data_IF_753036797389
#
_entry.id   IF_753036797389
#
_cell.length_a   1.000
_cell.length_b   1.000
_cell.length_c   1.000
_cell.angle_alpha   90.00
_cell.angle_beta   90.00
_cell.angle_gamma   90.00
#
_symmetry.space_group_name_H-M   'P 1'
#
loop_
_entity.id
_entity.type
_entity.pdbx_description
1 polymer ?
#
# COMPACT_ATOMS: atom_id res chain seq x y z
N UNK A 1 30.09 -66.97 24.17
CA UNK A 1 28.67 -66.50 23.98
C UNK A 1 28.32 -65.83 25.28
N UNK A 2 27.66 -64.53 24.70
CA UNK A 2 26.58 -63.97 25.43
C UNK A 2 26.60 -63.68 27.15
N UNK A 3 26.66 -62.18 27.56
CA UNK A 3 25.98 -61.50 27.45
C UNK A 3 25.70 -60.89 28.69
N UNK A 4 25.67 -59.50 29.40
CA UNK A 4 25.35 -59.12 30.43
C UNK A 4 26.12 -57.71 30.74
N UNK A 5 25.85 -56.84 30.37
CA UNK A 5 24.82 -55.84 29.95
C UNK A 5 24.47 -54.82 31.10
N UNK A 6 25.31 -54.39 31.69
CA UNK A 6 24.75 -52.80 32.84
C UNK A 6 24.83 -52.00 31.93
N UNK A 7 23.39 -51.59 30.91
CA UNK A 7 22.84 -50.68 30.74
C UNK A 7 22.58 -49.42 31.63
N UNK A 8 23.72 -48.23 31.43
CA UNK A 8 23.44 -47.41 32.12
C UNK A 8 21.69 -46.49 31.65
N UNK A 9 21.36 -46.92 32.99
CA UNK A 9 20.03 -46.03 32.88
C UNK A 9 20.08 -44.50 32.56
N UNK A 10 20.05 -44.26 31.47
CA UNK A 10 20.09 -42.46 31.33
C UNK A 10 18.41 -42.07 32.01
N UNK A 11 19.10 -41.52 33.16
CA UNK A 11 17.57 -40.82 33.61
C UNK A 11 17.26 -39.64 32.86
N UNK A 12 16.57 -40.09 32.11
CA UNK A 12 15.51 -38.96 31.69
C UNK A 12 14.69 -37.77 32.33
N UNK A 13 15.58 -37.46 33.03
CA UNK A 13 14.78 -36.10 34.62
C UNK A 13 15.93 -35.17 34.38
N UNK A 14 15.09 -34.30 33.64
CA UNK A 14 16.15 -32.91 33.99
C UNK A 14 16.11 -32.04 32.83
N UNK A 15 14.76 -32.34 32.03
CA UNK A 15 14.35 -31.44 30.77
C UNK A 15 13.61 -30.37 30.75
N UNK A 16 13.21 -29.85 32.17
CA UNK A 16 11.95 -28.75 32.53
C UNK A 16 12.90 -27.95 34.06
N UNK A 17 13.54 -27.61 33.76
CA UNK A 17 13.72 -26.54 35.30
C UNK A 17 14.72 -25.44 35.05
N UNK A 18 14.96 -25.14 34.14
CA UNK A 18 15.92 -23.88 33.30
C UNK A 18 15.15 -22.65 33.28
N UNK A 19 16.31 -21.44 33.20
CA UNK A 19 16.01 -20.58 32.40
C UNK A 19 14.91 -20.15 31.16
N UNK A 20 15.17 -21.52 30.62
CA UNK A 20 14.63 -21.69 29.36
C UNK A 20 12.96 -22.04 29.11
N UNK A 21 12.96 -22.32 30.93
CA UNK A 21 11.01 -22.55 30.48
C UNK A 21 10.49 -21.02 31.00
N UNK A 22 11.17 -20.41 31.98
CA UNK A 22 10.75 -19.34 32.32
C UNK A 22 10.62 -18.37 31.30
N UNK A 23 11.39 -18.38 30.47
CA UNK A 23 12.03 -17.61 28.76
C UNK A 23 10.09 -17.83 28.19
N UNK A 24 10.00 -19.52 27.44
CA UNK A 24 9.27 -19.94 27.20
C UNK A 24 8.04 -19.38 27.46
N UNK A 25 7.31 -19.74 29.05
CA UNK A 25 6.47 -18.71 29.60
C UNK A 25 6.30 -17.37 29.40
N UNK A 26 7.45 -16.48 29.27
CA UNK A 26 7.15 -15.06 28.96
C UNK A 26 6.92 -15.01 27.32
N UNK A 27 7.35 -15.74 26.45
CA UNK A 27 7.41 -16.02 25.13
C UNK A 27 5.70 -15.85 24.76
N UNK A 28 5.18 -17.53 25.41
CA UNK A 28 3.93 -17.68 25.09
C UNK A 28 2.87 -16.64 25.98
N UNK A 29 3.52 -16.09 26.82
CA UNK A 29 1.94 -15.25 27.30
C UNK A 29 2.48 -13.68 27.17
N UNK A 30 3.57 -13.21 26.32
CA UNK A 30 3.79 -12.08 25.94
C UNK A 30 3.26 -11.89 24.10
N UNK A 31 3.68 -10.44 23.85
CA UNK A 31 3.79 -9.88 22.22
C UNK A 31 5.18 -10.41 22.01
N UNK A 32 5.23 -10.31 20.76
CA UNK A 32 6.26 -10.73 19.93
C UNK A 32 7.61 -9.13 20.17
N UNK A 33 6.78 -8.37 20.54
CA UNK A 33 7.30 -7.15 21.02
C UNK A 33 8.39 -7.78 22.43
N UNK A 34 8.01 -8.32 23.16
CA UNK A 34 8.54 -8.99 24.47
C UNK A 34 9.00 -9.52 24.11
N UNK A 35 9.41 -10.50 22.55
CA UNK A 35 10.38 -11.62 22.43
C UNK A 35 11.47 -11.16 21.66
N UNK A 36 11.36 -9.35 20.97
CA UNK A 36 12.35 -8.76 20.08
C UNK A 36 13.34 -8.07 21.42
N UNK A 37 12.30 -7.76 22.59
CA UNK A 37 13.35 -7.13 23.84
C UNK A 37 14.10 -8.25 24.09
N UNK A 38 13.68 -9.36 24.53
CA UNK A 38 14.61 -10.17 25.24
C UNK A 38 15.51 -10.83 24.49
N UNK A 39 15.77 -10.41 23.52
CA UNK A 39 17.10 -10.98 22.64
C UNK A 39 18.11 -9.77 22.29
N UNK A 40 17.43 -8.44 23.12
CA UNK A 40 18.53 -7.35 23.51
C UNK A 40 19.24 -7.97 24.90
N UNK A 41 18.43 -8.17 25.68
CA UNK A 41 18.94 -8.51 27.03
C UNK A 41 20.50 -9.29 27.60
N UNK A 42 20.91 -10.33 26.89
CA UNK A 42 22.38 -10.69 26.81
C UNK A 42 22.37 -12.01 25.67
N UNK A 43 23.72 -12.36 25.93
CA UNK A 43 23.89 -13.34 24.67
C UNK A 43 22.97 -14.35 24.80
N UNK A 44 23.22 -15.06 25.67
CA UNK A 44 22.19 -16.39 25.98
C UNK A 44 20.98 -16.24 26.00
N UNK A 45 20.21 -15.33 26.10
CA UNK A 45 18.53 -14.89 25.34
C UNK A 45 18.59 -14.93 24.42
N UNK A 46 19.82 -14.00 23.08
CA UNK A 46 19.75 -14.05 21.67
C UNK A 46 19.88 -15.70 21.52
N UNK A 47 20.61 -16.35 21.62
CA UNK A 47 20.97 -17.48 21.15
C UNK A 47 19.71 -18.52 21.29
N UNK A 48 19.24 -18.53 22.56
CA UNK A 48 17.89 -19.68 23.13
C UNK A 48 17.00 -19.11 21.97
N UNK A 49 16.70 -17.42 21.72
CA UNK A 49 15.36 -17.56 21.35
C UNK A 49 15.93 -17.53 19.49
N UNK A 50 17.36 -17.14 19.58
CA UNK A 50 17.04 -18.06 17.77
C UNK A 50 17.20 -19.55 17.41
N UNK A 51 17.47 -19.92 18.50
CA UNK A 51 17.44 -21.50 17.96
C UNK A 51 16.25 -22.09 18.28
N UNK A 52 15.27 -21.07 19.62
CA UNK A 52 13.69 -21.28 19.25
C UNK A 52 12.88 -21.14 18.26
N UNK A 53 13.41 -20.31 17.18
CA UNK A 53 12.90 -19.11 16.20
C UNK A 53 11.57 -19.83 15.35
N UNK A 54 12.27 -20.53 14.61
CA UNK A 54 10.69 -21.52 13.75
C UNK A 54 9.84 -21.62 14.89
N UNK A 55 9.42 -22.18 16.00
CA UNK A 55 8.51 -22.67 17.16
C UNK A 55 7.74 -21.77 17.59
N UNK A 56 8.56 -20.15 18.03
CA UNK A 56 7.66 -19.14 18.31
C UNK A 56 7.48 -18.43 17.51
N UNK A 57 7.59 -18.66 16.03
CA UNK A 57 7.08 -17.90 14.92
C UNK A 57 5.57 -18.58 14.80
N UNK A 58 5.44 -20.11 14.70
CA UNK A 58 4.64 -21.43 14.28
C UNK A 58 3.75 -20.69 15.55
N UNK A 59 4.14 -20.49 16.87
CA UNK A 59 3.20 -20.47 17.55
C UNK A 59 2.06 -18.95 17.60
N UNK A 60 2.81 -17.95 17.41
CA UNK A 60 2.21 -16.57 17.16
C UNK A 60 1.42 -16.92 16.14
N UNK A 61 1.81 -17.49 15.10
CA UNK A 61 0.98 -17.64 13.80
C UNK A 61 -0.54 -18.18 13.91
N UNK A 62 -0.44 -19.11 14.73
CA UNK A 62 -1.41 -20.08 15.52
C UNK A 62 -2.43 -19.47 16.06
N UNK A 63 -1.84 -18.42 16.95
CA UNK A 63 -2.44 -17.37 18.14
C UNK A 63 -3.08 -16.52 16.85
N UNK A 64 -2.86 -16.03 15.81
CA UNK A 64 -3.52 -15.53 14.80
C UNK A 64 -4.42 -16.02 13.71
N UNK A 65 -4.38 -17.40 14.20
CA UNK A 65 -5.49 -17.98 13.17
C UNK A 65 -4.69 -18.65 11.51
N UNK A 66 -2.87 -17.81 11.34
CA UNK A 66 -2.44 -18.31 10.18
C UNK A 66 -2.14 -19.53 10.45
N UNK A 67 -2.22 -20.27 9.17
CA UNK A 67 -1.35 -21.68 8.85
C UNK A 67 -0.47 -21.22 7.94
N UNK A 68 -0.48 -20.36 7.09
CA UNK A 68 0.68 -19.84 6.32
C UNK A 68 0.50 -18.62 5.41
N UNK A 69 1.41 -17.98 5.23
CA UNK A 69 1.49 -16.23 4.25
C UNK A 69 1.27 -16.58 2.74
N UNK A 70 0.44 -16.06 2.48
CA UNK A 70 0.23 -15.81 0.68
C UNK A 70 2.00 -15.27 0.64
N UNK A 71 2.26 -16.50 -0.40
CA UNK A 71 3.60 -15.35 -1.00
C UNK A 71 3.90 -14.14 -1.73
N UNK A 72 2.35 -13.41 -1.89
CA UNK A 72 3.11 -12.17 -2.34
C UNK A 72 3.22 -11.38 -0.40
N UNK A 73 2.73 -11.69 0.65
CA UNK A 73 2.76 -11.01 1.71
C UNK A 73 4.48 -10.82 1.89
N UNK A 74 4.74 -12.59 1.89
CA UNK A 74 6.46 -12.69 2.22
C UNK A 74 7.53 -12.49 1.23
N UNK A 75 7.13 -11.72 0.34
CA UNK A 75 7.61 -11.83 -1.46
C UNK A 75 8.72 -10.51 -0.70
N UNK A 76 9.94 -10.71 -1.22
CA UNK A 76 11.50 -9.54 -1.43
C UNK A 76 11.45 -8.94 -2.54
N UNK A 77 11.12 -8.08 -2.39
CA UNK A 77 10.48 -6.99 -4.01
C UNK A 77 11.71 -6.56 -4.41
N UNK A 78 13.11 -6.99 -3.51
CA UNK A 78 14.55 -6.94 -4.58
C UNK A 78 14.77 -7.57 -4.95
N UNK A 79 14.34 -9.24 -4.56
CA UNK A 79 15.14 -10.55 -5.52
C UNK A 79 13.95 -11.35 -5.81
N UNK A 80 12.90 -11.17 -5.68
CA UNK A 80 11.41 -11.90 -6.28
C UNK A 80 11.42 -13.03 -5.31
N UNK A 81 12.18 -13.63 -4.32
CA UNK A 81 12.72 -14.96 -3.45
C UNK A 81 11.72 -14.55 -2.21
N UNK A 82 10.82 -15.40 -1.65
CA UNK A 82 10.41 -15.40 0.02
C UNK A 82 11.18 -14.97 1.12
N UNK A 83 11.16 -14.06 1.53
CA UNK A 83 11.80 -13.43 2.70
C UNK A 83 11.38 -14.64 3.94
N UNK A 84 12.23 -15.05 4.69
CA UNK A 84 12.00 -15.95 6.11
C UNK A 84 11.23 -15.71 7.00
N UNK A 85 9.99 -16.23 7.23
CA UNK A 85 9.67 -15.87 8.91
C UNK A 85 10.02 -16.40 10.07
N UNK A 86 10.67 -14.67 10.54
CA UNK A 86 11.45 -14.67 11.51
C UNK A 86 11.09 -14.14 12.68
N UNK A 87 11.17 -14.09 13.61
CA UNK A 87 10.81 -13.04 14.89
C UNK A 87 10.72 -11.23 14.46
N UNK A 88 11.57 -10.79 13.52
CA UNK A 88 11.70 -10.02 13.27
C UNK A 88 10.65 -9.31 11.84
N UNK A 89 10.51 -10.35 11.36
CA UNK A 89 9.62 -10.48 9.85
C UNK A 89 8.10 -10.31 10.31
N UNK A 90 7.93 -11.39 11.38
CA UNK A 90 6.33 -12.31 11.26
C UNK A 90 5.70 -10.97 12.09
N UNK A 91 5.82 -9.91 12.44
CA UNK A 91 4.72 -8.68 13.28
C UNK A 91 4.22 -8.05 11.55
N UNK A 92 5.16 -7.40 10.91
CA UNK A 92 5.02 -7.05 9.71
C UNK A 92 3.99 -8.13 8.82
N UNK A 93 4.66 -9.13 8.10
CA UNK A 93 3.43 -10.42 8.08
C UNK A 93 2.21 -10.21 8.48
N UNK A 94 2.29 -10.71 9.82
CA UNK A 94 0.63 -10.28 10.45
C UNK A 94 -0.03 -8.98 10.06
N UNK A 95 0.87 -7.33 10.87
CA UNK A 95 -0.06 -6.63 10.85
C UNK A 95 -0.52 -6.38 9.15
N UNK A 96 0.29 -6.82 7.88
CA UNK A 96 -0.15 -6.41 6.29
C UNK A 96 -1.15 -7.42 6.41
N UNK A 97 -1.20 -8.91 6.67
CA UNK A 97 -2.46 -9.72 6.32
C UNK A 97 -3.45 -9.10 6.98
N UNK A 98 -3.91 -8.75 7.95
CA UNK A 98 -4.68 -8.12 9.02
C UNK A 98 -5.17 -6.83 8.22
N UNK A 99 -4.70 -5.90 7.89
CA UNK A 99 -4.75 -4.67 7.31
C UNK A 99 -5.20 -4.90 5.91
N UNK A 100 -4.71 -5.64 5.25
CA UNK A 100 -5.62 -5.75 3.92
C UNK A 100 -6.61 -6.54 4.02
N UNK A 101 -7.05 -7.38 4.83
CA UNK A 101 -8.13 -8.39 5.21
C UNK A 101 -9.11 -7.27 5.31
N UNK A 102 -8.92 -6.34 6.62
CA UNK A 102 -9.64 -5.25 6.72
C UNK A 102 -9.92 -4.45 5.96
N UNK A 103 -9.33 -3.76 5.08
CA UNK A 103 -9.33 -2.96 4.07
C UNK A 103 -9.74 -3.00 2.93
N UNK A 104 -9.62 -4.47 2.31
CA UNK A 104 -10.85 -5.37 1.46
C UNK A 104 -11.95 -5.10 1.95
N UNK A 105 -12.36 -6.08 3.20
CA UNK A 105 -13.81 -5.94 3.27
C UNK A 105 -14.66 -4.61 3.89
N UNK A 106 -13.93 -3.38 4.13
CA UNK A 106 -14.45 -1.83 4.29
C UNK A 106 -14.64 -1.12 3.07
N UNK A 107 -13.80 -1.83 1.87
CA UNK A 107 -13.80 -1.25 0.70
C UNK A 107 -14.79 -1.09 0.04
N UNK A 108 -15.36 -2.76 -0.14
CA UNK A 108 -16.37 -3.23 -0.98
C UNK A 108 -18.14 -2.72 -0.54
N UNK A 109 -18.63 -2.56 0.71
CA UNK A 109 -19.30 -1.84 0.73
C UNK A 109 -19.60 -0.20 0.66
N UNK A 110 -18.42 0.14 1.08
CA UNK A 110 -18.23 1.66 0.70
C UNK A 110 -18.07 2.40 -0.53
N UNK A 111 -17.80 1.40 -1.23
CA UNK A 111 -17.88 1.30 -3.15
C UNK A 111 -19.36 1.25 -3.40
N UNK A 112 -19.46 0.01 -3.33
CA UNK A 112 -20.94 -0.52 -3.85
C UNK A 112 -21.85 -0.65 -3.10
N UNK A 113 -22.07 0.57 -1.63
CA UNK A 113 -23.03 -0.15 -1.20
C UNK A 113 -23.16 -1.27 0.25
N UNK A 114 -23.57 -1.45 1.32
CA UNK A 114 -23.25 -2.64 2.36
C UNK A 114 -23.82 -3.21 1.20
N UNK A 115 -23.79 -4.90 1.85
CA UNK A 115 -24.72 -6.20 1.86
C UNK A 115 -25.64 -5.79 2.31
N UNK A 116 -26.58 -6.30 2.08
CA UNK A 116 -28.35 -6.55 2.78
C UNK A 116 -28.64 -7.67 2.75
N UNK A 117 -28.92 -8.63 4.05
CA UNK A 117 -28.25 -9.87 4.09
C UNK A 117 -29.80 -9.80 4.00
N UNK A 118 -31.18 -9.90 3.55
CA UNK A 118 -32.48 -9.51 4.17
C UNK A 118 -33.68 -11.00 4.12
N UNK A 119 -32.55 -11.82 3.58
CA UNK A 119 -33.25 -12.85 2.25
C UNK A 119 -33.57 -12.61 1.19
N UNK A 120 -32.91 -11.54 0.64
CA UNK A 120 -33.20 -10.85 -0.45
C UNK A 120 -32.27 -11.78 -1.70
N UNK A 121 -32.92 -12.86 -2.11
CA UNK A 121 -32.29 -13.96 -3.46
C UNK A 121 -31.26 -12.92 -4.51
N UNK A 122 -31.45 -11.50 -4.52
CA UNK A 122 -31.02 -10.67 -5.28
C UNK A 122 -29.05 -10.35 -5.38
N UNK A 123 -28.50 -11.00 -4.10
CA UNK A 123 -27.39 -10.98 -3.52
C UNK A 123 -26.44 -11.70 -3.69
N UNK A 124 -25.42 -12.04 -4.14
CA UNK A 124 -24.50 -13.46 -3.98
C UNK A 124 -23.06 -12.86 -2.55
N UNK A 125 -23.19 -13.52 -1.66
CA UNK A 125 -22.08 -13.62 -0.91
C UNK A 125 -21.02 -13.91 -0.60
N UNK A 126 -21.04 -15.10 -2.31
CA UNK A 126 -19.71 -15.49 -2.47
C UNK A 126 -18.98 -14.39 -3.41
N UNK A 127 -19.48 -13.96 -3.92
CA UNK A 127 -19.48 -12.90 -4.66
C UNK A 127 -18.45 -12.10 -4.07
N UNK A 128 -19.00 -11.11 -3.42
CA UNK A 128 -18.42 -10.18 -2.42
C UNK A 128 -17.18 -10.97 -1.80
N UNK A 129 -17.22 -12.31 -0.87
CA UNK A 129 -16.16 -12.84 -0.90
C UNK A 129 -15.11 -13.26 -1.54
N UNK A 130 -15.37 -13.86 -2.71
CA UNK A 130 -14.01 -13.61 -3.93
C UNK A 130 -13.59 -11.96 -4.60
N UNK A 131 -14.39 -11.22 -4.23
CA UNK A 131 -14.19 -10.20 -4.58
C UNK A 131 -13.30 -9.11 -3.33
N UNK A 132 -13.36 -9.83 -2.04
CA UNK A 132 -13.04 -9.64 -0.97
C UNK A 132 -11.18 -10.22 -0.91
N UNK A 133 -11.05 -10.95 -1.21
CA UNK A 133 -9.72 -11.68 -1.29
C UNK A 133 -9.18 -11.30 -3.05
N UNK A 134 -10.04 -10.82 -3.80
CA UNK A 134 -9.07 -10.24 -4.83
C UNK A 134 -8.00 -8.83 -4.37
N UNK A 135 -9.18 -8.01 -4.04
CA UNK A 135 -8.76 -6.70 -3.03
C UNK A 135 -7.40 -6.90 -1.99
N UNK A 136 -7.70 -8.11 -1.50
CA UNK A 136 -6.81 -8.05 -0.45
C UNK A 136 -5.28 -8.56 -1.00
N UNK A 137 -5.66 -9.37 -1.97
CA UNK A 137 -4.08 -9.76 -2.80
C UNK A 137 -3.39 -8.53 -3.26
N UNK A 138 -4.35 -7.70 -3.99
CA UNK A 138 -4.14 -6.68 -4.39
C UNK A 138 -3.63 -5.53 -3.85
N UNK A 139 -3.72 -5.10 -2.54
CA UNK A 139 -3.36 -4.43 -1.54
C UNK A 139 -2.02 -5.27 -0.98
N UNK A 140 -1.50 -6.19 -0.88
CA UNK A 140 -0.23 -7.07 -0.69
C UNK A 140 0.58 -6.13 -1.73
N UNK A 141 0.38 -6.30 -2.84
CA UNK A 141 0.91 -5.33 -4.29
C UNK A 141 1.30 -4.32 -3.59
N UNK A 142 0.28 -3.20 -3.56
CA UNK A 142 0.00 -1.90 -3.07
C UNK A 142 1.13 -1.38 -1.65
N UNK A 143 1.13 -2.75 -1.33
CA UNK A 143 2.29 -2.44 0.43
C UNK A 143 3.20 -2.44 0.08
N UNK A 144 3.98 -3.14 -1.22
CA UNK A 144 5.32 -3.45 -1.69
C UNK A 144 5.56 -2.07 -2.34
N UNK A 145 4.68 -1.92 -2.97
CA UNK A 145 5.27 -0.07 -4.23
C UNK A 145 4.87 0.92 -3.20
N UNK A 146 4.37 0.99 -1.86
CA UNK A 146 4.94 2.11 -0.90
C UNK A 146 6.26 1.82 0.03
N UNK A 147 6.39 0.54 -0.13
CA UNK A 147 8.06 0.28 0.93
C UNK A 147 8.73 0.43 -0.56
N UNK A 148 8.40 0.34 -1.68
CA UNK A 148 9.69 1.06 -2.37
C UNK A 148 9.75 2.78 -2.59
N UNK A 149 8.53 3.27 -2.63
CA UNK A 149 8.58 4.62 -1.67
C UNK A 149 9.42 5.05 -0.65
N UNK A 150 9.37 4.47 0.59
CA UNK A 150 9.90 4.60 1.81
C UNK A 150 10.91 4.21 1.81
N UNK A 151 11.42 2.97 1.22
CA UNK A 151 12.93 3.28 1.56
C UNK A 151 13.71 3.76 0.46
N UNK A 152 13.39 4.49 -0.38
CA UNK A 152 13.95 4.98 -1.39
C UNK A 152 14.16 6.40 -0.34
N UNK A 153 13.28 6.75 -0.09
CA UNK A 153 13.03 8.44 1.06
C UNK A 153 14.38 8.29 2.38
N UNK A 154 14.17 6.98 2.73
CA UNK A 154 15.31 7.37 3.69
C UNK A 154 16.48 7.09 3.36
N UNK A 155 16.69 6.40 2.07
CA UNK A 155 18.05 6.08 1.68
C UNK A 155 18.65 7.54 1.05
N UNK A 156 17.81 8.26 0.54
CA UNK A 156 18.02 10.08 0.53
C UNK A 156 18.57 10.16 1.56
N UNK A 157 17.47 10.11 2.81
CA UNK A 157 17.79 11.00 4.29
C UNK A 157 18.94 10.36 4.62
N UNK A 158 19.49 9.13 4.43
CA UNK A 158 21.07 9.04 5.02
C UNK A 158 22.57 9.25 4.25
N UNK A 159 22.17 9.10 3.02
CA UNK A 159 23.15 9.79 1.92
C UNK A 159 23.03 11.22 1.72
N UNK A 160 21.86 12.02 2.07
CA UNK A 160 21.83 13.47 2.19
C UNK A 160 22.63 14.08 3.62
N UNK A 161 22.46 13.16 4.55
CA UNK A 161 23.57 13.08 5.74
C UNK A 161 24.85 12.90 5.98
N UNK A 162 25.00 12.22 4.85
CA UNK A 162 26.31 11.63 4.22
C UNK A 162 27.45 11.78 3.20
N UNK A 163 26.42 13.10 2.22
CA UNK A 163 27.23 13.25 1.36
C UNK A 163 26.66 14.84 0.64
N UNK A 164 27.01 16.18 1.07
CA UNK A 164 27.36 16.66 0.20
C UNK A 164 28.53 16.57 -0.40
N UNK A 165 28.44 16.06 -1.74
CA UNK A 165 29.11 16.02 -2.64
C UNK A 165 28.79 14.70 -4.08
N UNK A 166 28.74 15.57 -4.73
CA UNK A 166 28.38 15.56 -6.02
C UNK A 166 28.68 13.56 -6.41
N UNK A 167 28.34 13.00 -7.08
CA UNK A 167 27.96 11.30 -7.62
C UNK A 167 28.11 11.64 -8.74
N UNK A 168 28.09 9.79 -9.63
CA UNK A 168 28.18 9.94 -11.03
C UNK A 168 26.68 9.54 -11.61
N UNK A 169 26.02 9.02 -10.63
CA UNK A 169 24.54 8.68 -10.47
C UNK A 169 23.82 9.62 -11.20
N UNK A 170 23.43 11.01 -11.22
CA UNK A 170 23.37 12.38 -11.88
C UNK A 170 23.47 12.13 -13.92
N UNK A 171 24.67 11.86 -14.38
CA UNK A 171 24.75 11.35 -15.57
C UNK A 171 23.91 9.87 -16.20
N UNK A 172 23.45 9.23 -15.61
CA UNK A 172 22.40 8.49 -16.02
C UNK A 172 21.12 9.06 -16.12
N UNK A 173 20.90 9.43 -14.71
CA UNK A 173 19.32 10.00 -14.56
C UNK A 173 19.18 11.03 -15.77
N UNK A 174 20.17 12.27 -15.98
CA UNK A 174 20.20 13.06 -16.85
C UNK A 174 19.81 12.67 -18.68
N UNK A 175 20.52 11.26 -19.17
CA UNK A 175 20.07 10.82 -20.07
C UNK A 175 18.50 10.26 -20.36
N UNK A 176 18.29 9.83 -19.14
CA UNK A 176 16.63 9.34 -19.50
C UNK A 176 15.63 10.37 -18.92
N UNK A 177 16.25 11.57 -18.07
CA UNK A 177 15.65 12.78 -18.34
C UNK A 177 15.26 13.27 -19.01
N UNK A 178 16.09 13.62 -20.20
CA UNK A 178 16.26 14.01 -21.25
C UNK A 178 14.68 14.21 -22.04
N UNK A 179 15.13 12.47 -22.68
CA UNK A 179 13.57 12.22 -23.31
C UNK A 179 12.10 12.46 -22.69
N UNK A 180 12.12 12.59 -21.11
CA UNK A 180 11.06 12.65 -20.14
C UNK A 180 11.08 13.99 -20.33
N UNK A 181 11.87 14.72 -20.60
CA UNK A 181 12.05 16.45 -20.49
C UNK A 181 11.78 16.93 -21.95
N UNK A 182 12.59 16.34 -22.93
CA UNK A 182 11.52 16.90 -23.95
C UNK A 182 9.65 16.51 -23.91
N UNK A 183 9.16 15.59 -23.55
CA UNK A 183 7.87 15.77 -22.97
C UNK A 183 7.36 17.00 -22.18
N UNK A 184 8.31 17.88 -21.26
CA UNK A 184 8.11 18.65 -20.71
C UNK A 184 8.45 19.99 -21.16
N UNK A 185 9.00 20.34 -22.15
CA UNK A 185 9.15 21.20 -22.96
C UNK A 185 8.37 21.71 -23.96
N UNK A 186 7.64 20.92 -24.45
CA UNK A 186 6.49 20.65 -25.47
C UNK A 186 5.22 21.84 -24.84
N UNK A 187 5.16 22.11 -23.65
CA UNK A 187 3.96 23.45 -22.83
C UNK A 187 4.62 24.27 -22.62
N UNK A 188 5.83 24.96 -22.86
CA UNK A 188 6.68 25.96 -22.20
C UNK A 188 5.87 27.16 -22.49
N UNK A 189 5.96 27.71 -21.70
CA UNK A 189 5.31 29.58 -21.63
C UNK A 189 6.48 30.36 -21.94
N UNK A 190 6.25 30.93 -22.89
CA UNK A 190 7.34 32.16 -23.20
C UNK A 190 8.09 32.70 -22.32
N UNK A 191 8.01 33.14 -21.40
CA UNK A 191 7.80 33.92 -20.44
C UNK A 191 9.43 33.93 -19.15
N UNK A 192 9.88 32.91 -18.62
CA UNK A 192 11.14 32.53 -17.90
C UNK A 192 12.42 33.25 -18.67
N UNK A 193 13.25 34.37 -18.10
CA UNK A 193 14.57 34.10 -18.71
C UNK A 193 15.60 33.19 -18.41
N UNK A 194 16.46 33.35 -19.11
CA UNK A 194 17.61 32.18 -19.56
C UNK A 194 17.84 31.20 -17.89
N UNK A 195 18.69 32.13 -17.07
CA UNK A 195 19.24 31.99 -15.74
C UNK A 195 17.96 31.45 -14.56
N UNK A 196 16.59 31.41 -14.80
CA UNK A 196 15.39 31.48 -13.59
C UNK A 196 14.79 30.12 -14.61
N UNK A 197 14.93 29.32 -16.09
CA UNK A 197 14.65 28.75 -16.39
C UNK A 197 15.86 26.95 -16.19
N UNK A 198 16.91 27.65 -16.03
CA UNK A 198 18.47 27.04 -16.21
C UNK A 198 18.16 26.39 -14.69
N UNK A 199 17.65 27.21 -13.56
CA UNK A 199 17.19 26.94 -11.86
C UNK A 199 16.09 25.82 -11.64
N UNK A 200 14.87 26.35 -12.79
CA UNK A 200 13.80 25.59 -12.77
C UNK A 200 13.88 24.17 -13.39
N UNK A 201 14.89 24.16 -14.17
CA UNK A 201 15.52 22.68 -14.91
C UNK A 201 16.30 22.00 -14.00
N UNK A 202 17.38 22.05 -13.50
CA UNK A 202 18.18 21.71 -12.27
C UNK A 202 17.05 21.00 -11.18
N UNK A 203 15.89 22.37 -10.27
CA UNK A 203 15.32 21.49 -9.45
C UNK A 203 14.12 20.76 -9.72
N UNK A 204 13.50 20.59 -11.33
CA UNK A 204 12.58 19.84 -11.70
C UNK A 204 13.42 18.36 -11.90
N UNK A 205 14.74 18.47 -12.20
CA UNK A 205 15.30 17.02 -12.33
C UNK A 205 16.05 16.32 -11.04
N UNK A 206 16.47 17.17 -9.82
CA UNK A 206 16.41 17.12 -8.88
C UNK A 206 15.23 16.43 -7.83
N UNK A 207 13.82 17.21 -8.08
CA UNK A 207 12.80 16.26 -7.70
C UNK A 207 12.58 14.61 -8.60
N UNK A 208 12.74 14.82 -9.91
CA UNK A 208 12.55 14.01 -10.90
C UNK A 208 13.40 12.54 -10.82
N UNK A 209 14.71 12.58 -10.13
CA UNK A 209 15.57 11.40 -9.81
C UNK A 209 14.85 10.54 -8.94
N UNK A 210 14.37 11.36 -7.77
CA UNK A 210 13.62 10.36 -6.56
C UNK A 210 12.70 9.50 -6.99
N UNK A 211 11.70 9.95 -7.91
CA UNK A 211 10.49 9.70 -8.76
C UNK A 211 10.90 8.35 -9.29
N UNK A 212 11.84 8.86 -10.36
CA UNK A 212 12.40 8.13 -11.13
C UNK A 212 13.02 6.85 -11.14
N UNK A 213 13.30 6.86 -9.50
CA UNK A 213 13.99 5.47 -9.08
C UNK A 213 12.93 5.01 -7.83
N UNK A 214 12.01 5.41 -7.60
CA UNK A 214 10.77 4.59 -7.17
C UNK A 214 10.12 4.06 -7.91
N UNK A 215 9.80 4.73 -9.36
CA UNK A 215 9.72 4.27 -10.42
C UNK A 215 9.83 2.58 -11.16
N UNK A 216 11.13 2.79 -11.38
CA UNK A 216 12.23 1.68 -11.26
C UNK A 216 12.31 0.71 -10.43
N UNK A 217 11.61 0.68 -9.02
CA UNK A 217 11.70 0.02 -8.31
C UNK A 217 10.47 -0.82 -7.97
N UNK A 218 9.65 -0.12 -8.21
CA UNK A 218 7.60 -0.66 -8.46
C UNK A 218 8.12 -1.21 -9.73
N UNK A 219 8.43 -1.24 -11.01
CA UNK A 219 8.86 -1.86 -12.36
C UNK A 219 9.74 -3.16 -12.26
N UNK A 220 10.60 -3.39 -10.99
CA UNK A 220 11.47 -4.33 -10.99
C UNK A 220 10.45 -5.40 -9.94
N UNK A 221 9.77 -4.89 -8.96
CA UNK A 221 8.78 -5.65 -8.52
C UNK A 221 7.75 -6.12 -9.00
N UNK A 222 7.38 -5.86 -10.44
CA UNK A 222 6.07 -6.09 -11.70
C UNK A 222 6.74 -7.37 -11.82
N UNK A 223 8.03 -7.20 -12.34
CA UNK A 223 8.98 -8.34 -13.14
C UNK A 223 8.43 -9.60 -12.29
N UNK A 224 8.16 -9.82 -10.75
CA UNK A 224 7.92 -11.11 -10.30
C UNK A 224 6.10 -11.14 -9.93
N UNK A 225 6.12 -10.38 -9.90
CA UNK A 225 4.02 -10.57 -10.47
C UNK A 225 3.47 -11.27 -11.22
N UNK A 226 2.93 -12.32 -11.52
CA UNK A 226 2.12 -13.41 -12.22
C UNK A 226 1.00 -11.86 -13.19
N UNK A 227 0.17 -12.68 -13.62
CA UNK A 227 -0.64 -11.82 -14.19
C UNK A 227 -2.02 -11.72 -13.61
N UNK A 228 -2.20 -12.35 -12.65
CA UNK A 228 -3.62 -12.44 -11.68
C UNK A 228 -3.25 -11.30 -10.51
N UNK A 229 -2.33 -11.57 -9.97
CA UNK A 229 -1.71 -10.28 -9.06
C UNK A 229 -1.29 -8.89 -9.45
N UNK A 230 -1.14 -8.75 -10.86
CA UNK A 230 -1.16 -7.54 -11.37
C UNK A 230 -2.63 -6.99 -11.80
N UNK A 231 -3.48 -8.02 -11.95
CA UNK A 231 -4.85 -7.59 -12.08
C UNK A 231 -5.47 -7.51 -10.95
N UNK A 232 -5.14 -8.11 -9.53
CA UNK A 232 -5.76 -8.09 -8.23
C UNK A 232 -5.15 -6.63 -7.81
N UNK A 233 -3.72 -6.05 -7.85
CA UNK A 233 -3.61 -4.73 -7.60
C UNK A 233 -4.61 -3.74 -8.42
N UNK A 234 -4.62 -3.62 -9.75
CA UNK A 234 -5.24 -2.89 -10.50
C UNK A 234 -6.69 -2.63 -10.05
N UNK A 235 -7.09 -3.99 -9.39
CA UNK A 235 -8.53 -3.83 -9.09
C UNK A 235 -8.48 -3.03 -7.77
N UNK A 236 -7.60 -3.33 -6.64
CA UNK A 236 -7.81 -2.95 -5.17
C UNK A 236 -7.20 -1.28 -5.45
N UNK A 237 -6.60 -0.75 -6.74
CA UNK A 237 -6.49 0.73 -6.45
C UNK A 237 -7.02 1.50 -7.32
N UNK A 238 -8.16 0.80 -8.02
CA UNK A 238 -9.46 1.94 -8.59
C UNK A 238 -10.37 1.54 -7.96
N UNK A 239 -10.46 0.47 -6.72
CA UNK A 239 -11.44 0.37 -5.72
C UNK A 239 -10.96 1.50 -4.33
N UNK A 240 -9.79 1.93 -4.20
CA UNK A 240 -9.19 2.70 -3.31
C UNK A 240 -9.44 4.03 -3.91
N UNK A 241 -9.05 4.61 -5.33
CA UNK A 241 -9.11 5.61 -5.97
C UNK A 241 -10.53 6.42 -5.45
N UNK A 242 -11.50 5.56 -5.52
CA UNK A 242 -12.86 5.82 -5.87
C UNK A 242 -13.70 6.26 -4.19
N UNK A 243 -12.71 5.30 -3.45
CA UNK A 243 -12.92 6.22 -1.92
C UNK A 243 -12.26 7.25 -1.54
N UNK A 244 -11.22 7.58 -2.48
CA UNK A 244 -10.24 8.95 -1.95
C UNK A 244 -10.88 9.71 -2.80
N UNK A 245 -11.51 9.63 -3.86
CA UNK A 245 -12.07 11.24 -4.46
C UNK A 245 -13.64 10.91 -3.68
N UNK A 246 -14.10 10.13 -2.73
CA UNK A 246 -15.07 10.26 -2.03
C UNK A 246 -15.01 11.35 -0.48
N UNK A 247 -14.04 10.61 -0.12
CA UNK A 247 -13.01 11.57 0.99
C UNK A 247 -12.65 12.65 0.79
N UNK A 248 -12.00 12.83 -0.30
CA UNK A 248 -11.54 14.20 -1.09
C UNK A 248 -13.04 15.30 -0.94
N UNK A 249 -13.99 14.94 -1.84
CA UNK A 249 -14.91 15.58 -2.06
C UNK A 249 -15.85 15.86 -0.85
N UNK A 250 -16.10 15.15 0.29
CA UNK A 250 -16.51 15.41 1.67
C UNK A 250 -15.87 15.93 2.45
N UNK A 251 -14.43 15.94 2.42
CA UNK A 251 -13.45 16.44 3.70
C UNK A 251 -12.27 17.67 3.12
N UNK A 252 -12.54 17.90 1.82
CA UNK A 252 -11.45 18.58 1.26
C UNK A 252 -12.22 19.86 0.47
N UNK A 253 -11.00 20.85 0.67
CA UNK A 253 -11.59 22.41 0.23
C UNK A 253 -12.67 22.51 -0.84
N UNK A 254 -13.25 23.37 -0.98
CA UNK A 254 -14.49 23.66 -1.68
C UNK A 254 -14.25 23.49 -3.00
N UNK A 255 -13.20 24.15 -3.49
CA UNK A 255 -12.45 24.72 -5.06
C UNK A 255 -11.44 23.11 -5.19
N UNK A 256 -12.23 21.97 -4.52
CA UNK A 256 -11.12 20.96 -4.95
C UNK A 256 -11.98 20.11 -6.54
N UNK A 257 -11.27 19.39 -7.48
CA UNK A 257 -11.32 18.92 -8.48
C UNK A 257 -10.95 18.20 -8.90
N UNK A 258 -11.84 16.61 -9.45
CA UNK A 258 -11.34 15.80 -9.39
C UNK A 258 -11.24 15.88 -11.07
N UNK A 259 -9.32 15.53 -10.95
CA UNK A 259 -7.97 15.54 -12.32
C UNK A 259 -8.72 15.04 -13.11
N UNK A 260 -9.55 14.84 -14.37
CA UNK A 260 -9.53 13.80 -15.33
C UNK A 260 -8.94 13.60 -16.28
N UNK A 261 -7.81 13.92 -15.79
CA UNK A 261 -6.44 12.98 -17.05
C UNK A 261 -5.80 12.30 -15.80
N UNK A 262 -6.20 11.01 -16.00
CA UNK A 262 -5.58 9.42 -14.74
C UNK A 262 -4.30 9.83 -15.28
N UNK A 263 -3.61 9.86 -16.22
CA UNK A 263 -1.94 9.44 -16.33
C UNK A 263 -0.95 10.65 -15.73
N UNK A 264 -1.94 11.72 -14.82
CA UNK A 264 -0.67 12.07 -13.74
C UNK A 264 -2.02 12.66 -12.23
N UNK A 265 -2.69 11.53 -11.63
CA UNK A 265 -3.35 11.48 -11.41
C UNK A 265 -2.75 11.72 -9.52
N UNK A 266 -3.14 12.42 -9.09
CA UNK A 266 -1.88 12.94 -7.98
C UNK A 266 -2.65 12.08 -6.70
N UNK A 267 -4.10 11.26 -6.81
CA UNK A 267 -4.44 10.35 -6.22
C UNK A 267 -4.13 9.02 -6.27
N UNK A 268 -3.39 8.78 -7.22
CA UNK A 268 -3.14 7.56 -7.85
C UNK A 268 -1.76 7.48 -6.68
N UNK A 269 -0.70 8.38 -6.94
CA UNK A 269 0.47 9.02 -6.28
C UNK A 269 0.63 8.70 -4.99
N UNK A 270 -0.58 9.17 -4.49
CA UNK A 270 -0.75 9.55 -2.52
C UNK A 270 -0.91 8.20 -2.39
N UNK A 271 -2.25 7.36 -3.57
CA UNK A 271 -2.28 5.90 -2.89
C UNK A 271 -1.27 5.31 -2.50
N UNK A 272 -0.09 5.02 -3.66
CA UNK A 272 0.84 4.49 -3.90
C UNK A 272 1.89 4.39 -2.80
N UNK A 273 2.10 5.98 -2.54
CA UNK A 273 3.54 5.90 -1.37
C UNK A 273 2.75 5.97 0.04
N UNK A 274 1.27 5.28 0.45
CA UNK A 274 1.17 5.59 2.05
C UNK A 274 0.78 4.03 2.18
N UNK A 275 2.05 3.77 3.79
CA UNK A 275 1.88 2.87 4.83
C UNK A 275 0.74 2.38 4.35
N UNK A 276 0.78 0.48 4.91
CA UNK A 276 -0.51 0.07 5.23
C UNK A 276 -1.13 0.61 6.63
N UNK A 277 -0.48 1.46 7.55
CA UNK A 277 -1.12 1.51 8.26
C UNK A 277 -1.85 3.36 8.53
N UNK A 278 -1.02 4.08 7.01
CA UNK A 278 -1.88 5.05 6.89
C UNK A 278 -3.05 4.83 6.23
N UNK A 279 -3.10 3.98 5.54
CA UNK A 279 -4.25 3.33 4.52
C UNK A 279 -5.27 3.43 5.46
N UNK A 280 -4.96 2.20 6.01
CA UNK A 280 -5.89 1.84 7.79
C UNK A 280 -6.71 3.06 8.53
N UNK A 281 -6.05 4.08 8.56
CA UNK A 281 -6.23 5.27 9.95
C UNK A 281 -7.24 6.51 8.70
N UNK A 282 -6.75 5.78 7.00
CA UNK A 282 -8.11 6.71 5.94
C UNK A 282 -9.05 5.94 5.96
N UNK A 283 -9.51 5.08 5.75
CA UNK A 283 -10.15 4.24 5.09
C UNK A 283 -11.15 3.48 6.17
N UNK A 284 -10.10 3.09 6.95
CA UNK A 284 -10.89 2.47 8.59
C UNK A 284 -11.45 3.32 9.19
N UNK A 285 -11.28 4.36 9.36
CA UNK A 285 -11.58 5.67 10.21
C UNK A 285 -13.38 5.84 9.83
N UNK A 286 -14.03 6.05 10.65
CA UNK A 286 -15.68 6.82 10.17
C UNK A 286 -15.52 7.93 9.60
N UNK A 287 -16.20 7.97 8.22
CA UNK A 287 -16.14 8.69 7.37
C UNK A 287 -17.38 9.66 7.67
N UNK A 288 -18.00 9.18 7.84
CA UNK A 288 -19.38 9.76 7.84
C UNK A 288 -19.86 10.73 9.35
N UNK A 289 -18.81 10.31 9.95
CA UNK A 289 -19.30 11.16 11.43
C UNK A 289 -18.45 12.88 11.65
N UNK A 290 -17.65 13.21 10.77
CA UNK A 290 -16.78 14.41 11.04
C UNK A 290 -17.73 15.82 10.33
N UNK A 291 -17.73 15.38 9.00
CA UNK A 291 -18.20 16.39 7.80
C UNK A 291 -19.12 15.80 6.70
N UNK A 292 -20.44 16.43 6.57
CA UNK A 292 -21.53 16.35 5.76
C UNK A 292 -20.94 17.07 4.32
N UNK A 293 -21.23 16.50 2.95
CA UNK A 293 -21.56 16.87 1.73
C UNK A 293 -22.09 18.45 1.80
N UNK A 294 -23.12 18.37 2.44
CA UNK A 294 -24.10 19.38 2.28
C UNK A 294 -23.79 20.95 2.62
N UNK A 295 -23.05 20.69 3.94
CA UNK A 295 -22.58 21.42 5.15
C UNK A 295 -21.95 22.53 4.51
N UNK A 296 -21.47 22.55 3.40
CA UNK A 296 -19.97 23.20 2.10
C UNK A 296 -20.92 24.05 1.57
N UNK A 297 -22.40 24.62 2.19
CA UNK A 297 -22.69 25.66 1.46
C UNK A 297 -22.99 26.88 2.61
N UNK A 298 -22.79 26.56 3.52
CA UNK A 298 -22.81 28.06 5.01
C UNK A 298 -21.23 28.33 4.87
N UNK A 299 -20.96 29.67 5.32
CA UNK A 299 -19.45 30.32 5.22
C UNK A 299 -19.67 30.24 7.03
N UNK A 300 -18.44 30.39 7.51
CA UNK A 300 -17.79 30.58 8.84
C UNK A 300 -17.46 29.55 9.44
N UNK A 301 -17.33 28.55 9.89
CA UNK A 301 -16.64 28.07 10.79
C UNK A 301 -15.28 27.25 10.59
N UNK A 302 -13.88 27.25 11.29
CA UNK A 302 -12.86 26.08 11.39
C UNK A 302 -13.85 25.20 11.36
N UNK A 303 -13.65 24.37 10.35
CA UNK A 303 -14.43 22.80 10.60
C UNK A 303 -13.51 22.09 11.26
N UNK A 304 -13.52 21.72 12.24
CA UNK A 304 -12.60 20.37 13.08
C UNK A 304 -12.90 19.09 12.05
N UNK A 305 -12.05 19.06 10.81
CA UNK A 305 -12.05 17.42 10.42
C UNK A 305 -11.55 16.93 10.90
N UNK A 306 -11.80 15.77 11.11
CA UNK A 306 -10.39 14.43 12.11
C UNK A 306 -9.76 14.06 10.80
N UNK A 307 -10.07 14.25 8.92
CA UNK A 307 -9.11 14.25 8.26
C UNK A 307 -8.01 14.72 7.67
N UNK A 308 -8.09 16.39 8.44
CA UNK A 308 -6.97 17.53 8.46
C UNK A 308 -5.66 16.67 8.47
N UNK A 309 -5.75 16.12 9.49
CA UNK A 309 -3.96 16.01 9.54
C UNK A 309 -3.77 14.77 8.69
N UNK A 310 -4.53 13.88 8.23
CA UNK A 310 -4.17 12.54 7.34
C UNK A 310 -4.06 12.83 5.78
N UNK A 311 -4.89 13.97 5.74
CA UNK A 311 -5.05 14.61 4.23
C UNK A 311 -4.14 15.95 4.17
N UNK A 312 -3.27 16.33 5.35
CA UNK A 312 -2.49 17.31 4.56
C UNK A 312 -1.08 17.19 4.18
N UNK A 313 -0.87 16.01 3.94
CA UNK A 313 0.20 15.90 3.05
C UNK A 313 -0.02 15.68 1.71
N UNK A 314 -1.68 15.20 1.11
CA UNK A 314 -2.14 15.29 -0.02
C UNK A 314 -2.25 17.22 -0.39
N UNK A 315 -2.95 17.82 0.37
CA UNK A 315 -3.22 19.03 0.66
C UNK A 315 -2.35 20.15 0.12
N UNK A 316 -0.79 19.53 0.94
CA UNK A 316 -0.07 20.22 0.41
C UNK A 316 0.77 20.04 -1.01
N UNK A 317 0.94 19.27 -1.31
CA UNK A 317 1.33 18.75 -2.75
C UNK A 317 0.05 19.22 -3.85
N UNK A 318 -1.13 19.31 -3.32
CA UNK A 318 -2.11 19.88 -4.44
C UNK A 318 -2.35 21.11 -4.92
N UNK A 319 -1.75 22.38 -3.24
CA UNK A 319 -1.59 23.72 -3.14
C UNK A 319 -0.17 24.00 -3.58
N UNK A 320 0.60 23.52 -3.46
CA UNK A 320 1.91 23.70 -4.30
C UNK A 320 1.74 23.46 -5.50
N UNK A 321 0.92 22.73 -6.30
CA UNK A 321 1.07 22.66 -7.89
C UNK A 321 0.40 23.90 -8.42
N UNK A 322 -0.59 24.81 -7.36
CA UNK A 322 -0.97 26.21 -7.39
C UNK A 322 0.03 27.36 -7.44
N UNK A 323 0.90 27.35 -6.36
CA UNK A 323 1.67 28.28 -5.78
C UNK A 323 3.19 28.67 -7.03
N UNK A 324 3.90 27.56 -7.32
CA UNK A 324 4.91 27.02 -7.54
C UNK A 324 5.69 28.11 -9.16
N UNK A 325 4.61 28.79 -9.54
CA UNK A 325 4.61 29.41 -11.28
C UNK A 325 5.17 28.34 -12.12
N UNK A 326 4.53 26.93 -12.04
CA UNK A 326 4.41 25.90 -12.89
C UNK A 326 2.86 25.69 -12.74
N UNK A 327 2.14 26.77 -12.76
CA UNK A 327 0.47 26.33 -13.21
C UNK A 327 0.56 26.55 -15.05
N UNK A 328 1.62 26.85 -15.48
CA UNK A 328 1.30 26.47 -17.15
C UNK A 328 2.25 25.15 -17.26
N UNK A 329 3.57 24.65 -16.49
CA UNK A 329 4.28 23.68 -17.01
C UNK A 329 4.02 22.27 -16.24
N UNK A 330 3.07 22.43 -15.55
CA UNK A 330 2.63 20.74 -15.25
C UNK A 330 3.28 19.59 -14.64
N UNK A 331 4.88 20.66 -14.58
CA UNK A 331 5.87 19.54 -14.27
C UNK A 331 6.23 18.93 -12.97
N UNK A 332 5.25 19.45 -11.43
CA UNK A 332 5.41 18.75 -10.64
C UNK A 332 4.58 17.22 -10.49
N UNK A 333 3.25 17.38 -11.52
CA UNK A 333 2.53 16.09 -11.78
C UNK A 333 3.75 15.37 -12.53
N UNK A 334 3.94 16.00 -13.67
CA UNK A 334 4.47 15.09 -14.51
C UNK A 334 5.82 14.36 -14.15
N UNK A 335 6.39 15.08 -12.69
CA UNK A 335 7.44 14.34 -12.60
C UNK A 335 7.26 13.26 -11.11
N UNK A 336 5.40 13.47 -10.68
CA UNK A 336 5.69 12.01 -9.77
C UNK A 336 4.90 11.15 -10.99
N UNK A 337 4.51 11.42 -11.81
CA UNK A 337 3.92 10.55 -12.45
C UNK A 337 5.22 9.46 -13.24
N UNK A 338 6.36 9.93 -13.01
CA UNK A 338 7.35 9.02 -13.52
C UNK A 338 7.72 7.66 -11.99
N UNK A 339 7.18 7.95 -11.25
CA UNK A 339 6.83 6.90 -10.32
C UNK A 339 5.37 6.12 -11.02
N UNK A 340 4.71 6.85 -11.22
CA UNK A 340 3.13 6.26 -10.92
C UNK A 340 2.83 5.24 -12.43
N UNK A 341 3.17 5.89 -13.59
CA UNK A 341 3.72 4.94 -14.90
C UNK A 341 4.42 3.81 -14.76
N UNK A 342 5.47 3.38 -14.64
CA UNK A 342 5.99 2.47 -14.17
C UNK A 342 5.20 1.19 -13.60
N UNK A 343 4.38 1.55 -12.44
CA UNK A 343 3.13 0.92 -11.45
C UNK A 343 1.71 0.82 -12.38
N UNK A 344 1.31 1.43 -13.36
CA UNK A 344 -0.37 1.77 -13.41
C UNK A 344 -0.24 2.06 -14.89
N UNK A 345 0.68 2.40 -15.76
CA UNK A 345 0.24 3.05 -17.23
C UNK A 345 0.85 2.79 -18.35
N UNK A 346 2.06 1.85 -17.99
CA UNK A 346 2.93 1.68 -18.89
C UNK A 346 2.25 0.17 -20.56
N UNK A 347 2.61 0.15 -21.05
CA UNK A 347 1.94 -0.93 -21.97
C UNK A 347 1.59 -2.12 -21.59
N UNK A 348 1.77 -3.15 -20.97
CA UNK A 348 0.98 -4.02 -20.18
C UNK A 348 0.22 -3.90 -19.30
N UNK A 349 0.79 -2.58 -18.16
CA UNK A 349 -0.03 -1.86 -17.22
C UNK A 349 -1.50 -1.25 -17.69
N UNK A 350 -1.76 -0.99 -18.57
CA UNK A 350 -2.72 -0.50 -19.23
C UNK A 350 -3.95 -1.55 -19.95
N UNK A 351 -3.26 -2.51 -20.42
CA UNK A 351 -4.29 -4.24 -20.30
C UNK A 351 -4.64 -4.86 -19.16
N UNK A 352 -3.78 -4.41 -18.36
CA UNK A 352 -4.41 -4.89 -16.70
C UNK A 352 -5.40 -4.20 -16.06
N UNK A 353 -5.14 -3.21 -16.40
CA UNK A 353 -6.20 -2.03 -15.86
C UNK A 353 -7.45 -2.26 -16.68
N UNK A 354 -7.51 -2.80 -17.88
CA UNK A 354 -9.17 -2.92 -18.34
C UNK A 354 -9.17 -4.61 -17.67
N UNK A 355 -8.62 -5.21 -17.76
CA UNK A 355 -8.79 -6.78 -17.10
C UNK A 355 -9.14 -6.60 -15.96
N UNK A 356 -8.84 -5.42 -14.80
CA UNK A 356 -9.53 -5.34 -14.14
C UNK A 356 -10.84 -4.90 -13.66
N UNK A 357 -10.80 -3.52 -14.74
CA UNK A 357 -12.26 -3.27 -15.13
C UNK A 357 -12.87 -4.24 -15.50
N UNK A 358 -12.99 -5.08 -16.44
CA UNK A 358 -14.03 -6.28 -16.64
C UNK A 358 -14.22 -7.19 -15.12
N UNK A 359 -13.38 -7.31 -14.66
CA UNK A 359 -13.20 -8.45 -13.29
C UNK A 359 -14.24 -7.41 -12.62
N UNK A 360 -14.00 -6.38 -12.48
CA UNK A 360 -15.25 -5.20 -11.70
C UNK A 360 -16.33 -5.44 -11.93
N UNK A 361 -16.44 -5.21 -13.12
CA UNK A 361 -18.19 -5.30 -13.36
C UNK A 361 -18.75 -6.18 -13.59
N UNK A 362 -18.16 -7.11 -13.81
CA UNK A 362 -18.55 -8.79 -13.43
C UNK A 362 -19.29 -9.59 -12.11
N UNK A 363 -17.95 -8.67 -11.21
CA UNK A 363 -18.27 -9.13 -9.55
C UNK A 363 -19.56 -7.91 -9.45
N UNK A 364 -19.59 -6.99 -10.18
CA UNK A 364 -20.70 -5.98 -9.52
C UNK A 364 -22.28 -6.75 -10.11
N UNK A 365 -22.01 -7.33 -11.11
CA UNK A 365 -23.35 -8.22 -12.11
C UNK A 365 -23.01 -9.06 -11.28
N UNK A 366 -22.56 -10.03 -10.75
CA UNK A 366 -22.35 -11.33 -10.07
C UNK A 366 -22.91 -11.20 -8.47
N UNK A 367 -22.40 -9.94 -7.86
CA UNK A 367 -22.96 -9.24 -6.72
C UNK A 367 -24.31 -8.67 -6.28
N UNK A 368 -24.74 -8.67 -7.56
CA UNK A 368 -26.33 -7.78 -7.65
C UNK A 368 -27.06 -8.82 -8.86
N UNK A 369 -27.63 -10.06 -8.46
CA UNK A 369 -27.90 -10.98 -9.29
C UNK A 369 -29.80 -10.24 -9.57
N UNK A 370 -30.67 -9.54 -8.85
CA UNK A 370 -31.18 -8.84 -9.01
C UNK A 370 -31.47 -7.54 -10.01
N UNK A 371 -30.49 -7.08 -9.62
CA UNK A 371 -30.12 -5.92 -10.44
C UNK A 371 -30.83 -5.90 -12.31
N UNK A 372 -29.73 -7.25 -12.78
CA UNK A 372 -30.15 -7.37 -14.10
C UNK A 372 -31.66 -7.89 -14.22
N UNK A 373 -32.83 -8.01 -13.77
CA UNK A 373 -33.95 -8.64 -13.44
C UNK A 373 -35.09 -7.43 -13.39
N UNK A 374 -34.36 -6.69 -12.51
CA UNK A 374 -35.49 -5.26 -12.46
C UNK A 374 -35.23 -4.20 -13.90
N UNK A 375 -33.91 -4.40 -15.09
CA UNK A 375 -33.51 -3.52 -15.75
C UNK A 375 -34.27 -4.47 -16.92
N UNK A 376 -34.60 -6.11 -16.94
CA UNK A 376 -35.03 -6.12 -17.90
C UNK A 376 -36.63 -6.63 -17.89
N UNK A 377 -37.15 -6.51 -16.59
CA UNK A 377 -38.59 -6.39 -16.43
C UNK A 377 -38.83 -5.59 -15.92
N UNK A 378 -39.16 -4.32 -16.35
CA UNK A 378 -39.17 -2.67 -16.44
C UNK A 378 -40.14 -2.32 -15.23
N UNK A 379 -39.58 -2.37 -14.15
CA UNK A 379 -40.09 -1.66 -13.06
C UNK A 379 -39.38 -0.03 -12.33
N UNK A 380 -39.29 0.58 -13.83
CA UNK A 380 -40.08 2.02 -13.38
C UNK A 380 -41.15 2.25 -13.33
N UNK A 381 -41.58 1.76 -12.56
CA UNK A 381 -43.16 2.46 -12.34
C UNK A 381 -42.74 3.29 -11.04
N UNK A 382 -42.94 4.86 -10.99
CA UNK A 382 -43.65 5.98 -10.67
C UNK A 382 -44.21 5.29 -9.38
N UNK A 383 -43.50 5.50 -7.95
CA UNK A 383 -44.03 6.71 -7.08
C UNK A 383 -43.15 7.06 -6.34
#
# INVERSE_FOLDING_TARGET
MQQNSDAQMVTTKDLFGRVADVLFQIIINGDISAVLNLRLVNKSTYETIGSLEPHICRWFMRLHNINDFAPLITLNPQTGGQRPVTVRTLPRFIHRQHTASQLARRIIPSVWGPYIGDGNPEMDYNAELKLAQTLERGLHVLFHFADAYHDTEMLQVKDGAKSATYGPGRRLVLTWGSDLYDDLLEHRSQSMTFDKNIDHIYAVLDWGHVEAEIGRRRLRLRSYLDEQNEIDFHAALRMLRELMERMLLRHGPKDWYRDAKNEYSLISWFILKQSPRTLAKLFLSPQDECCHLDDKTTDAGVRECRFADLLDSYWKEWENDLELRCHDCDCRRRVRSWSVKPAVIDARGREFNRAAEKYLKEMWSQRHIGLHHAFTVGYFNTF
#
